data_IF_601920442799
#
_entry.id   IF_601920442799
#
_cell.length_a   1.000
_cell.length_b   1.000
_cell.length_c   1.000
_cell.angle_alpha   90.00
_cell.angle_beta   90.00
_cell.angle_gamma   90.00
#
_symmetry.space_group_name_H-M   'P 1'
#
loop_
_entity.id
_entity.type
_entity.pdbx_description
1 polymer ?
#
# COMPACT_ATOMS: atom_id res chain seq x y z
N UNK A 1 -3.27 -15.90 23.55
CA UNK A 1 -4.67 -17.31 22.95
C UNK A 1 -4.49 -16.81 21.76
N UNK A 2 -5.11 -15.65 21.14
CA UNK A 2 -5.35 -14.96 19.67
C UNK A 2 -4.16 -15.15 19.11
N UNK A 3 -3.33 -15.07 18.89
CA UNK A 3 -2.18 -15.82 18.11
C UNK A 3 -2.42 -17.10 17.15
N UNK A 4 -2.16 -18.17 18.32
CA UNK A 4 -2.18 -19.42 17.55
C UNK A 4 -3.10 -20.11 16.85
N UNK A 5 -4.40 -18.78 17.23
CA UNK A 5 -5.76 -19.00 16.26
C UNK A 5 -5.69 -18.65 15.26
N UNK A 6 -4.87 -17.32 14.66
CA UNK A 6 -4.75 -16.78 13.47
C UNK A 6 -3.73 -18.04 12.42
N UNK A 7 -2.82 -17.66 13.38
CA UNK A 7 -2.12 -19.31 12.39
C UNK A 7 -2.31 -20.45 12.09
N UNK A 8 -3.30 -20.85 13.22
CA UNK A 8 -3.97 -22.17 12.15
C UNK A 8 -4.76 -21.30 11.33
N UNK A 9 -5.72 -20.92 11.00
CA UNK A 9 -6.44 -20.69 10.13
C UNK A 9 -5.43 -20.09 8.96
N UNK A 10 -4.11 -19.32 8.80
CA UNK A 10 -3.97 -19.38 7.68
C UNK A 10 -2.99 -20.60 7.04
N UNK A 11 -2.37 -21.15 7.78
CA UNK A 11 -1.80 -22.51 7.61
C UNK A 11 -2.93 -23.81 7.05
N UNK A 12 -4.25 -23.98 7.06
CA UNK A 12 -4.96 -24.06 6.91
C UNK A 12 -5.99 -23.70 5.45
N UNK A 13 -5.83 -22.25 5.31
CA UNK A 13 -5.67 -21.77 3.97
C UNK A 13 -5.07 -22.04 3.16
N UNK A 14 -3.53 -21.92 3.38
CA UNK A 14 -2.88 -22.30 2.67
C UNK A 14 -2.57 -23.81 2.09
N UNK A 15 -2.93 -25.04 3.08
CA UNK A 15 -2.92 -26.06 2.26
C UNK A 15 -4.38 -26.68 1.85
N UNK A 16 -5.38 -25.73 1.98
CA UNK A 16 -6.97 -25.96 0.42
C UNK A 16 -6.44 -25.30 -0.14
N UNK A 17 -5.43 -23.87 -0.33
CA UNK A 17 -4.89 -23.68 -2.01
C UNK A 17 -4.05 -24.57 -2.25
N UNK A 18 -2.97 -25.12 -1.79
CA UNK A 18 -2.51 -26.08 -2.45
C UNK A 18 -3.09 -27.32 -2.68
N UNK A 19 -4.05 -27.58 -2.33
CA UNK A 19 -4.99 -29.19 -2.90
C UNK A 19 -5.66 -29.20 -4.07
N UNK A 20 -6.22 -27.66 -4.11
CA UNK A 20 -7.17 -26.81 -5.35
C UNK A 20 -6.03 -26.84 -6.38
N UNK A 21 -5.02 -26.17 -6.46
CA UNK A 21 -3.82 -25.78 -7.03
C UNK A 21 -3.09 -27.64 -7.73
N UNK A 22 -3.45 -28.21 -6.73
CA UNK A 22 -2.65 -29.75 -6.91
C UNK A 22 -3.52 -30.63 -8.00
N UNK A 23 -5.05 -30.03 -8.20
CA UNK A 23 -6.09 -30.90 -9.09
C UNK A 23 -5.35 -30.76 -10.67
N UNK A 24 -4.87 -29.14 -11.21
CA UNK A 24 -4.72 -29.12 -12.29
C UNK A 24 -3.05 -30.03 -12.78
N UNK A 25 -2.83 -30.74 -14.17
CA UNK A 25 -1.80 -31.23 -14.31
C UNK A 25 -0.69 -30.52 -14.74
N UNK A 26 0.39 -31.01 -15.15
CA UNK A 26 1.83 -30.00 -15.43
C UNK A 26 1.60 -30.20 -17.02
N UNK A 27 1.05 -29.10 -17.56
CA UNK A 27 1.65 -28.72 -19.17
C UNK A 27 3.06 -29.40 -19.50
N UNK A 28 2.98 -30.04 -20.56
CA UNK A 28 4.36 -29.90 -21.50
C UNK A 28 4.41 -29.06 -22.62
N UNK A 29 5.74 -29.20 -23.12
CA UNK A 29 5.96 -28.15 -24.36
C UNK A 29 5.37 -27.77 -25.44
N UNK A 30 4.45 -29.04 -25.42
CA UNK A 30 3.14 -29.09 -26.85
C UNK A 30 1.55 -28.95 -26.34
N UNK A 31 1.28 -28.55 -25.11
CA UNK A 31 0.62 -28.04 -24.63
C UNK A 31 0.85 -26.69 -24.25
N UNK A 32 1.83 -26.41 -23.61
CA UNK A 32 2.35 -25.23 -24.09
C UNK A 32 2.12 -23.88 -25.48
N UNK A 33 2.16 -24.87 -26.01
CA UNK A 33 2.37 -24.33 -27.69
C UNK A 33 0.95 -24.34 -28.27
N UNK A 34 0.42 -25.40 -27.73
CA UNK A 34 -1.26 -25.32 -28.22
C UNK A 34 -2.24 -24.39 -27.51
N UNK A 35 -1.97 -24.49 -26.39
CA UNK A 35 -2.62 -23.34 -25.27
C UNK A 35 -2.53 -21.86 -25.65
N UNK A 36 -1.14 -21.83 -26.17
CA UNK A 36 -0.94 -20.27 -26.50
C UNK A 36 -1.44 -19.87 -27.70
N UNK A 37 -1.43 -20.88 -28.58
CA UNK A 37 -2.17 -20.39 -30.54
C UNK A 37 -3.20 -20.24 -29.92
N UNK A 38 -4.16 -21.12 -29.47
CA UNK A 38 -5.41 -20.62 -28.59
C UNK A 38 -5.82 -19.33 -28.25
N UNK A 39 -5.18 -19.13 -27.37
CA UNK A 39 -5.35 -18.30 -26.44
C UNK A 39 -4.99 -16.68 -27.45
N UNK A 40 -3.74 -16.54 -28.56
CA UNK A 40 -3.47 -15.87 -29.52
C UNK A 40 -4.60 -15.78 -30.80
N UNK A 41 -5.70 -16.83 -30.65
CA UNK A 41 -6.71 -17.04 -31.72
C UNK A 41 -7.71 -16.21 -31.28
N UNK A 42 -8.18 -16.44 -29.61
CA UNK A 42 -8.87 -15.55 -29.20
C UNK A 42 -8.99 -14.42 -28.94
N UNK A 43 -7.90 -13.44 -28.23
CA UNK A 43 -7.33 -12.19 -28.53
C UNK A 43 -7.54 -11.30 -30.02
N UNK A 44 -7.13 -12.15 -31.07
CA UNK A 44 -7.34 -11.95 -32.51
C UNK A 44 -8.99 -11.73 -33.21
N UNK A 45 -9.72 -12.48 -32.04
CA UNK A 45 -11.13 -12.51 -32.73
C UNK A 45 -11.67 -11.51 -31.31
N UNK A 46 -11.39 -11.48 -30.80
CA UNK A 46 -12.14 -10.09 -29.55
C UNK A 46 -11.69 -8.98 -30.18
N UNK A 47 -10.42 -8.62 -30.75
CA UNK A 47 -10.14 -7.35 -31.42
C UNK A 47 -10.79 -7.19 -32.77
N UNK A 48 -11.28 -8.51 -33.35
CA UNK A 48 -12.09 -8.10 -34.56
C UNK A 48 -13.77 -7.97 -34.89
N UNK A 49 -14.11 -8.30 -33.25
CA UNK A 49 -15.54 -8.10 -32.84
C UNK A 49 -15.66 -6.60 -32.05
N UNK A 50 -14.44 -5.98 -31.81
CA UNK A 50 -14.27 -4.86 -31.15
C UNK A 50 -14.38 -3.78 -32.49
N UNK A 51 -13.22 -3.60 -33.34
CA UNK A 51 -13.27 -2.86 -34.66
C UNK A 51 -14.28 -2.83 -35.61
N UNK A 52 -14.94 -3.84 -36.04
CA UNK A 52 -15.77 -4.21 -36.31
C UNK A 52 -17.33 -3.63 -36.15
N UNK A 53 -17.45 -2.72 -34.84
CA UNK A 53 -18.72 -1.93 -34.08
C UNK A 53 -20.08 -2.76 -33.92
N UNK A 54 -19.62 -4.75 -34.45
CA UNK A 54 -20.68 -5.34 -34.37
C UNK A 54 -21.89 -4.92 -35.41
N UNK A 55 -21.80 -4.09 -36.15
CA UNK A 55 -23.01 -3.77 -37.44
C UNK A 55 -22.58 -4.29 -38.89
N UNK A 56 -20.88 -4.94 -39.20
CA UNK A 56 -20.58 -5.35 -40.40
C UNK A 56 -20.67 -6.64 -40.70
N UNK A 57 -20.82 -7.08 -39.66
CA UNK A 57 -20.44 -8.71 -39.59
C UNK A 57 -21.67 -9.49 -39.63
N UNK A 58 -21.90 -10.57 -40.53
CA UNK A 58 -23.11 -11.40 -40.40
C UNK A 58 -23.05 -12.14 -39.10
N UNK A 59 -24.28 -12.18 -38.99
CA UNK A 59 -24.62 -13.31 -37.33
C UNK A 59 -24.04 -14.62 -37.44
N UNK A 60 -23.36 -15.07 -38.39
CA UNK A 60 -23.28 -16.43 -38.52
C UNK A 60 -21.36 -15.99 -38.17
N UNK A 61 -20.90 -15.32 -38.94
CA UNK A 61 -19.53 -14.71 -38.43
C UNK A 61 -19.25 -14.59 -37.09
N UNK A 62 -19.80 -13.39 -36.40
CA UNK A 62 -20.40 -12.97 -35.25
C UNK A 62 -20.17 -14.21 -34.09
N UNK A 63 -20.82 -15.22 -34.19
CA UNK A 63 -21.13 -16.48 -33.37
C UNK A 63 -19.65 -17.41 -33.32
N UNK A 64 -19.15 -17.30 -34.57
CA UNK A 64 -17.86 -18.37 -34.46
C UNK A 64 -16.77 -17.00 -33.87
N UNK A 65 -16.57 -16.03 -33.89
CA UNK A 65 -15.57 -14.94 -33.26
C UNK A 65 -15.96 -15.23 -31.83
N UNK A 66 -17.17 -14.96 -31.35
CA UNK A 66 -17.53 -15.40 -29.49
C UNK A 66 -16.98 -16.48 -29.39
N UNK A 67 -17.20 -17.55 -29.99
CA UNK A 67 -16.95 -19.08 -29.59
C UNK A 67 -15.13 -19.06 -29.64
N UNK A 68 -14.62 -18.58 -30.17
CA UNK A 68 -12.84 -18.33 -30.62
C UNK A 68 -12.68 -17.95 -29.28
N UNK A 69 -13.19 -16.56 -29.12
CA UNK A 69 -13.00 -15.76 -27.33
C UNK A 69 -13.38 -16.93 -26.43
N UNK A 70 -14.39 -17.35 -26.34
CA UNK A 70 -14.72 -18.25 -25.13
C UNK A 70 -13.79 -19.41 -24.89
N UNK A 71 -13.82 -20.03 -26.38
CA UNK A 71 -12.25 -20.69 -26.64
C UNK A 71 -10.93 -20.19 -26.11
N UNK A 72 -10.27 -18.84 -26.38
CA UNK A 72 -9.68 -18.36 -26.02
C UNK A 72 -9.17 -18.46 -24.85
N UNK A 73 -10.62 -17.70 -23.70
CA UNK A 73 -10.56 -17.74 -22.13
C UNK A 73 -10.50 -18.42 -21.71
N UNK A 74 -10.55 -19.94 -21.98
CA UNK A 74 -11.14 -21.21 -21.41
C UNK A 74 -9.07 -21.84 -21.33
N UNK A 75 -8.72 -21.46 -22.56
CA UNK A 75 -7.06 -22.05 -22.56
C UNK A 75 -6.23 -20.73 -21.80
N UNK A 76 -6.44 -19.44 -21.42
CA UNK A 76 -5.96 -18.88 -20.73
C UNK A 76 -6.00 -19.24 -19.42
N UNK A 77 -7.30 -19.20 -18.80
CA UNK A 77 -7.27 -19.84 -16.75
C UNK A 77 -6.81 -21.29 -17.66
N UNK A 78 -6.59 -22.75 -18.29
CA UNK A 78 -6.15 -23.75 -17.97
C UNK A 78 -4.69 -23.63 -18.00
N UNK A 79 -4.76 -22.67 -19.18
CA UNK A 79 -2.66 -22.59 -18.84
C UNK A 79 -2.24 -21.40 -17.61
N UNK A 80 -3.07 -20.83 -17.33
CA UNK A 80 -2.88 -20.51 -15.25
C UNK A 80 -2.50 -20.84 -14.86
N UNK A 81 -3.96 -22.25 -14.47
CA UNK A 81 -4.05 -22.79 -13.67
C UNK A 81 -3.00 -23.49 -13.55
N UNK A 82 -2.77 -24.43 -14.60
CA UNK A 82 -1.80 -25.90 -14.75
C UNK A 82 -0.17 -25.22 -14.28
N UNK A 83 0.01 -23.71 -14.08
CA UNK A 83 1.13 -22.75 -13.86
C UNK A 83 1.15 -22.34 -12.49
N UNK A 84 0.19 -22.15 -11.61
CA UNK A 84 0.17 -21.59 -10.26
C UNK A 84 1.43 -22.69 -9.52
N UNK A 85 1.39 -23.97 -9.49
CA UNK A 85 2.51 -24.37 -8.59
C UNK A 85 4.34 -23.85 -8.87
N UNK A 86 3.88 -23.28 -10.15
CA UNK A 86 5.57 -22.74 -10.25
C UNK A 86 5.32 -20.89 -9.35
N UNK A 87 4.20 -20.54 -9.54
CA UNK A 87 4.29 -19.60 -8.55
C UNK A 87 4.53 -19.60 -7.03
N UNK A 88 3.86 -20.54 -6.48
CA UNK A 88 4.07 -21.21 -4.93
C UNK A 88 5.57 -21.65 -4.55
N UNK A 89 6.38 -22.17 -5.72
CA UNK A 89 7.87 -22.19 -5.94
C UNK A 89 8.62 -21.54 -5.33
N UNK A 90 8.52 -20.24 -6.17
CA UNK A 90 8.84 -18.85 -6.25
C UNK A 90 8.66 -18.29 -4.93
N UNK A 91 6.95 -18.07 -4.59
CA UNK A 91 6.96 -17.21 -3.13
C UNK A 91 7.64 -17.68 -1.82
N UNK A 92 7.61 -19.36 -2.09
CA UNK A 92 8.47 -19.41 -0.69
C UNK A 92 9.63 -19.02 -0.56
N UNK A 93 10.37 -18.69 -1.75
CA UNK A 93 11.30 -18.22 -1.61
C UNK A 93 11.14 -16.89 -0.37
N UNK A 94 10.42 -15.77 -0.35
CA UNK A 94 10.58 -14.76 -0.55
C UNK A 94 9.65 -14.16 0.99
N UNK A 95 9.10 -15.65 1.86
CA UNK A 95 8.45 -15.76 3.10
C UNK A 95 8.86 -15.25 4.53
N UNK A 96 10.80 -14.86 4.56
CA UNK A 96 11.07 -13.91 5.41
C UNK A 96 11.13 -12.53 4.68
N UNK A 97 10.38 -11.94 3.95
CA UNK A 97 9.88 -10.40 3.76
C UNK A 97 8.83 -10.06 4.47
N UNK A 98 8.39 -10.50 5.40
CA UNK A 98 7.41 -10.46 6.64
C UNK A 98 6.31 -10.21 5.81
N UNK A 99 5.51 -10.40 4.37
CA UNK A 99 4.31 -10.52 4.03
C UNK A 99 3.72 -12.32 4.37
N UNK A 100 2.40 -12.37 4.68
CA UNK A 100 1.85 -13.78 4.42
C UNK A 100 2.13 -14.63 3.57
N UNK A 101 2.36 -15.94 3.19
CA UNK A 101 2.54 -16.14 1.85
C UNK A 101 1.43 -16.54 1.13
N UNK A 102 0.29 -16.56 1.56
CA UNK A 102 -0.81 -16.35 0.55
C UNK A 102 -0.73 -14.95 -0.49
N UNK A 103 -0.24 -14.04 0.00
CA UNK A 103 -0.31 -13.04 -0.34
C UNK A 103 1.15 -12.71 -1.00
N UNK A 104 1.95 -13.23 -1.24
CA UNK A 104 2.87 -13.56 -1.85
C UNK A 104 2.10 -14.24 -3.10
N UNK A 105 2.00 -15.30 -3.02
CA UNK A 105 1.45 -16.21 -3.93
C UNK A 105 0.20 -15.33 -5.26
N UNK A 106 -0.42 -14.14 -4.22
CA UNK A 106 -1.31 -13.29 -5.11
C UNK A 106 -0.36 -12.72 -6.14
N UNK A 107 0.10 -12.03 -5.22
CA UNK A 107 1.39 -11.15 -6.06
C UNK A 107 2.13 -11.83 -7.12
N UNK A 108 2.51 -13.15 -7.04
CA UNK A 108 3.07 -13.82 -7.72
C UNK A 108 1.99 -14.08 -9.29
N UNK A 109 1.13 -14.45 -8.84
CA UNK A 109 -0.18 -15.29 -9.59
C UNK A 109 -0.92 -13.78 -10.31
N UNK A 110 -0.28 -12.44 -10.01
CA UNK A 110 -0.51 -11.79 -10.84
C UNK A 110 0.83 -11.34 -11.57
N UNK A 111 1.86 -11.61 -11.67
CA UNK A 111 2.92 -11.63 -12.67
C UNK A 111 2.63 -12.92 -13.65
N UNK A 112 2.45 -13.95 -12.73
CA UNK A 112 1.93 -15.21 -13.90
C UNK A 112 0.73 -14.85 -14.85
N UNK A 113 -0.26 -14.78 -14.96
CA UNK A 113 -1.30 -13.67 -15.30
C UNK A 113 -0.62 -12.79 -16.93
N UNK A 114 0.48 -11.77 -16.37
CA UNK A 114 1.02 -11.24 -17.04
C UNK A 114 2.19 -11.67 -18.16
N UNK A 115 2.83 -12.80 -17.59
CA UNK A 115 3.36 -13.89 -18.48
C UNK A 115 2.80 -14.50 -19.73
N UNK A 116 1.36 -14.81 -19.23
CA UNK A 116 0.55 -16.04 -19.83
C UNK A 116 0.24 -14.55 -21.08
N UNK A 117 -0.08 -13.80 -20.71
CA UNK A 117 -0.83 -12.44 -21.95
C UNK A 117 0.44 -12.26 -23.07
N UNK A 118 1.61 -12.51 -22.57
CA UNK A 118 2.51 -11.91 -23.50
C UNK A 118 3.95 -13.04 -23.50
N UNK A 119 3.46 -13.83 -23.64
CA UNK A 119 4.57 -15.13 -24.14
C UNK A 119 3.97 -15.39 -25.25
N UNK A 120 5.40 -15.22 -26.25
CA UNK A 120 5.46 -15.97 -27.34
C UNK A 120 6.29 -17.33 -27.88
N UNK A 121 5.09 -17.91 -28.20
CA UNK A 121 5.35 -19.69 -28.01
C UNK A 121 6.83 -19.84 -29.21
N UNK A 122 6.65 -18.91 -30.50
CA UNK A 122 7.44 -18.81 -31.27
C UNK A 122 9.02 -19.15 -31.17
N UNK A 123 9.52 -18.41 -30.03
CA UNK A 123 10.88 -17.78 -29.52
C UNK A 123 11.29 -19.38 -28.98
N UNK A 124 10.48 -20.50 -28.87
CA UNK A 124 10.59 -22.25 -28.60
C UNK A 124 11.47 -22.71 -27.45
N UNK A 125 11.29 -21.26 -26.30
CA UNK A 125 11.90 -21.21 -25.03
C UNK A 125 10.46 -21.74 -23.89
N UNK A 126 10.46 -22.99 -22.44
CA UNK A 126 10.20 -23.12 -22.11
C UNK A 126 8.97 -21.62 -21.37
N UNK A 127 7.80 -21.94 -20.95
CA UNK A 127 7.24 -21.03 -20.60
C UNK A 127 7.52 -20.78 -19.27
N UNK A 128 7.63 -21.78 -18.56
CA UNK A 128 8.68 -21.68 -17.18
C UNK A 128 9.71 -20.60 -16.67
N UNK A 129 10.32 -20.55 -18.16
CA UNK A 129 11.27 -20.05 -18.14
C UNK A 129 11.68 -18.36 -18.18
N UNK A 130 10.39 -18.04 -18.83
CA UNK A 130 9.82 -16.39 -19.21
C UNK A 130 8.87 -15.95 -18.09
N UNK A 131 8.23 -17.24 -17.29
CA UNK A 131 7.42 -16.81 -16.59
C UNK A 131 8.03 -16.63 -14.94
N UNK A 132 9.04 -17.20 -14.80
CA UNK A 132 10.18 -16.65 -13.15
C UNK A 132 10.10 -15.19 -13.29
N UNK A 133 10.51 -14.62 -14.34
CA UNK A 133 11.19 -13.37 -14.08
C UNK A 133 9.77 -12.80 -13.49
N UNK A 134 9.04 -12.77 -14.42
CA UNK A 134 7.24 -12.08 -14.25
C UNK A 134 6.99 -12.10 -12.77
N UNK A 135 6.96 -13.63 -12.23
CA UNK A 135 6.55 -13.92 -11.00
C UNK A 135 7.31 -13.19 -10.15
N UNK A 136 8.83 -13.39 -10.53
CA UNK A 136 9.37 -12.45 -9.10
C UNK A 136 9.29 -11.54 -9.35
N UNK A 137 9.31 -10.28 -10.29
CA UNK A 137 9.13 -8.98 -10.45
C UNK A 137 7.96 -8.33 -9.90
N UNK A 138 7.10 -9.25 -9.89
CA UNK A 138 5.63 -9.06 -9.12
C UNK A 138 5.61 -9.37 -7.81
N UNK A 139 5.86 -10.05 -7.04
CA UNK A 139 6.52 -10.43 -5.99
C UNK A 139 6.88 -9.36 -5.07
N UNK A 140 8.31 -9.62 -5.66
CA UNK A 140 9.53 -8.10 -5.06
C UNK A 140 8.77 -6.87 -5.35
N UNK A 141 7.99 -6.50 -6.11
CA UNK A 141 7.27 -5.49 -6.29
C UNK A 141 5.81 -5.59 -5.53
N UNK A 142 5.06 -5.93 -5.23
CA UNK A 142 4.73 -6.12 -4.04
C UNK A 142 4.81 -6.56 -3.05
N UNK A 143 5.85 -6.92 -2.55
CA UNK A 143 6.97 -6.80 -1.20
C UNK A 143 7.20 -5.20 -0.97
N UNK A 144 7.69 -4.39 -2.30
CA UNK A 144 8.14 -3.13 -1.78
C UNK A 144 7.13 -2.01 -1.42
N UNK A 145 5.71 -2.57 -2.12
CA UNK A 145 4.32 -1.88 -2.31
C UNK A 145 3.68 -2.09 -0.90
N UNK A 146 3.23 -3.23 -0.04
CA UNK A 146 2.60 -3.66 1.03
C UNK A 146 3.86 -4.29 2.21
N UNK A 147 4.45 -4.50 1.87
CA UNK A 147 5.08 -5.16 3.19
C UNK A 147 5.91 -4.53 3.93
N UNK A 148 5.32 -2.84 4.32
CA UNK A 148 5.51 -1.85 5.50
C UNK A 148 4.20 -1.81 5.66
N UNK A 149 4.25 -1.11 7.14
CA UNK A 149 2.80 -0.29 7.94
C UNK A 149 2.86 0.90 7.14
N UNK A 150 3.99 1.25 6.98
CA UNK A 150 4.36 2.87 6.64
C UNK A 150 5.27 2.70 5.34
N UNK A 151 4.04 2.99 4.12
CA UNK A 151 4.87 2.57 2.85
C UNK A 151 5.84 3.71 1.69
N UNK A 152 6.83 2.94 1.58
CA UNK A 152 8.24 3.83 1.20
C UNK A 152 8.09 3.31 -0.23
N UNK A 153 8.72 4.84 -0.61
CA UNK A 153 8.66 4.80 -2.80
C UNK A 153 9.92 3.73 -2.52
N UNK A 154 9.73 3.01 -3.53
CA UNK A 154 10.11 1.65 -3.95
C UNK A 154 12.27 2.08 -4.06
N UNK A 155 12.41 3.54 -4.79
CA UNK A 155 13.95 3.93 -4.47
C UNK A 155 14.40 3.95 -3.02
N UNK A 156 13.69 4.47 -2.18
CA UNK A 156 14.14 4.05 -0.69
C UNK A 156 14.17 3.05 -0.59
N UNK A 157 13.59 2.12 -0.98
CA UNK A 157 13.13 0.70 -0.54
C UNK A 157 14.40 -0.09 -0.84
N UNK A 158 15.14 0.01 -2.32
CA UNK A 158 16.33 -0.28 -2.87
C UNK A 158 17.41 0.18 -2.83
N UNK A 159 17.67 1.73 -2.08
CA UNK A 159 18.81 1.93 -1.06
C UNK A 159 18.88 1.47 0.40
N UNK A 160 17.66 0.99 0.57
CA UNK A 160 17.47 0.29 2.20
C UNK A 160 18.08 -1.38 1.62
N UNK A 161 17.84 -1.96 1.15
CA UNK A 161 18.14 -2.99 0.46
C UNK A 161 19.88 -3.17 0.11
N UNK A 162 20.24 -2.22 -0.36
CA UNK A 162 21.97 -2.14 -0.80
C UNK A 162 22.48 -2.01 0.60
N UNK A 163 21.73 -1.24 1.46
CA UNK A 163 22.78 -0.55 2.36
C UNK A 163 22.36 -1.93 3.69
N UNK A 164 21.70 -2.63 4.18
CA UNK A 164 21.28 -4.08 4.32
C UNK A 164 22.47 -4.52 3.98
N UNK A 165 22.41 -5.08 2.81
CA UNK A 165 23.56 -5.94 2.52
C UNK A 165 24.73 -5.49 2.08
N UNK A 166 25.20 -4.31 1.80
CA UNK A 166 26.59 -3.52 2.93
C UNK A 166 26.66 -3.87 3.85
N UNK A 167 26.09 -3.59 4.90
CA UNK A 167 26.21 -3.95 6.24
C UNK A 167 26.14 -5.14 6.66
N UNK A 168 25.63 -6.16 6.13
CA UNK A 168 25.79 -7.71 6.31
C UNK A 168 27.51 -8.21 5.91
N UNK A 169 27.45 -8.00 4.98
CA UNK A 169 28.99 -8.00 4.02
C UNK A 169 29.97 -7.63 5.06
N UNK A 170 29.83 -6.07 5.72
CA UNK A 170 30.94 -5.75 6.19
C UNK A 170 31.20 -6.09 7.69
N UNK A 171 30.39 -6.53 8.22
CA UNK A 171 29.71 -7.40 9.41
C UNK A 171 30.63 -8.68 9.13
N UNK A 172 30.39 -9.25 7.97
CA UNK A 172 30.79 -10.71 8.09
C UNK A 172 32.52 -10.35 8.13
N UNK A 173 33.00 -9.58 7.53
CA UNK A 173 34.85 -9.20 6.90
C UNK A 173 35.23 -9.10 7.83
N UNK A 174 34.24 -8.06 8.78
CA UNK A 174 35.21 -7.17 10.13
C UNK A 174 35.08 -7.79 11.34
N UNK A 175 34.02 -8.90 11.37
CA UNK A 175 33.66 -9.51 12.57
C UNK A 175 32.93 -8.36 13.82
N UNK A 176 32.84 -6.86 13.27
CA UNK A 176 32.21 -6.73 14.36
C UNK A 176 30.92 -5.50 13.63
N UNK A 177 30.29 -4.61 14.06
CA UNK A 177 29.21 -4.00 13.31
C UNK A 177 29.76 -2.39 12.35
N UNK A 178 29.55 -2.18 11.41
CA UNK A 178 29.82 -1.45 10.11
C UNK A 178 29.42 0.25 11.10
N UNK A 179 30.77 0.89 10.59
CA UNK A 179 30.24 2.10 11.06
C UNK A 179 29.73 2.99 9.96
N UNK A 180 29.02 4.00 9.80
CA UNK A 180 28.46 5.10 8.75
C UNK A 180 29.27 5.01 7.95
N UNK A 181 30.79 5.45 8.43
CA UNK A 181 31.67 5.61 7.02
C UNK A 181 32.13 5.03 6.45
N UNK A 182 32.16 3.81 6.52
CA UNK A 182 32.28 2.33 5.98
C UNK A 182 31.16 1.95 5.49
N UNK A 183 29.74 2.02 5.68
CA UNK A 183 28.59 2.03 4.81
C UNK A 183 28.72 3.01 3.77
N UNK A 184 29.20 4.14 4.33
CA UNK A 184 28.98 5.15 2.90
C UNK A 184 29.60 5.04 1.84
N UNK A 185 31.05 4.40 2.22
CA UNK A 185 32.06 4.37 1.29
C UNK A 185 31.64 3.19 0.67
N UNK A 186 31.27 2.02 1.41
CA UNK A 186 30.80 0.86 0.50
C UNK A 186 29.78 0.81 -0.79
N UNK A 187 28.61 1.55 -0.19
CA UNK A 187 27.40 2.26 -1.01
C UNK A 187 27.68 3.12 -1.94
N UNK A 188 29.04 3.83 -1.94
CA UNK A 188 28.95 5.25 -2.49
C UNK A 188 28.35 5.97 -2.40
N UNK A 189 27.79 6.60 -1.04
CA UNK A 189 27.09 7.48 -0.66
C UNK A 189 27.35 8.37 -0.18
N UNK A 190 26.93 9.37 0.27
CA UNK A 190 27.09 10.66 1.32
C UNK A 190 26.69 10.26 2.58
N UNK A 191 27.54 10.17 3.68
CA UNK A 191 26.93 9.69 5.31
C UNK A 191 25.94 10.09 5.92
N UNK A 192 25.21 11.31 5.18
CA UNK A 192 24.46 11.98 5.57
C UNK A 192 23.07 11.10 4.97
N UNK A 193 22.97 10.82 3.68
CA UNK A 193 21.73 10.19 3.23
C UNK A 193 21.90 8.90 3.66
N UNK A 194 23.16 8.31 3.64
CA UNK A 194 22.83 6.89 4.44
C UNK A 194 22.37 7.19 6.05
N UNK A 195 22.50 8.23 6.85
CA UNK A 195 21.75 8.43 8.17
C UNK A 195 19.99 8.27 7.97
N UNK A 196 19.81 9.48 6.38
CA UNK A 196 18.51 9.80 6.12
C UNK A 196 18.02 8.34 5.68
N UNK A 197 18.19 7.53 5.15
CA UNK A 197 17.60 6.25 4.48
C UNK A 197 17.76 5.53 5.95
N UNK A 198 18.62 5.21 6.96
CA UNK A 198 18.52 4.32 8.13
C UNK A 198 17.26 5.06 8.92
N UNK A 199 16.92 6.39 9.06
CA UNK A 199 16.00 6.81 10.22
C UNK A 199 14.66 6.29 9.14
N UNK A 200 14.35 5.66 7.88
CA UNK A 200 13.16 5.46 6.79
C UNK A 200 13.12 3.97 7.35
N UNK A 201 14.29 3.39 7.95
CA UNK A 201 14.11 1.56 7.96
C UNK A 201 13.43 1.42 9.49
N UNK A 202 13.49 2.36 10.05
CA UNK A 202 12.29 2.05 11.33
C UNK A 202 11.37 1.27 11.08
N UNK A 203 11.58 0.74 11.49
CA UNK A 203 9.77 0.02 11.73
C UNK A 203 9.05 0.25 13.20
N UNK A 204 7.64 0.46 12.58
CA UNK A 204 6.93 0.78 14.24
C UNK A 204 6.82 -0.28 15.00
N UNK A 205 6.76 0.09 16.11
CA UNK A 205 6.23 -0.93 17.05
C UNK A 205 5.14 -0.73 17.49
N UNK A 206 4.72 -2.44 17.88
CA UNK A 206 2.73 -2.29 18.10
C UNK A 206 2.36 -1.62 19.48
N UNK A 207 1.08 -0.83 19.61
CA UNK A 207 1.00 -0.62 20.94
C UNK A 207 0.78 -1.33 21.64
N UNK A 208 0.48 -2.62 21.21
CA UNK A 208 -0.09 -3.86 22.22
C UNK A 208 0.87 -4.68 22.73
N UNK A 209 2.25 -4.33 22.18
CA UNK A 209 3.34 -5.30 22.98
C UNK A 209 3.63 -5.22 24.25
N UNK A 210 3.68 -6.25 24.89
CA UNK A 210 3.64 -6.46 26.41
C UNK A 210 5.14 -6.22 26.94
N UNK A 211 4.84 -5.15 27.51
CA UNK A 211 5.93 -4.46 28.07
C UNK A 211 6.43 -5.60 29.07
N UNK A 212 6.57 -6.31 29.75
CA UNK A 212 6.81 -7.84 30.79
C UNK A 212 6.15 -8.91 29.90
N UNK A 213 6.92 -9.92 29.79
CA UNK A 213 6.31 -11.23 29.63
C UNK A 213 5.43 -11.95 30.65
N UNK A 214 5.09 -11.28 31.53
CA UNK A 214 3.95 -11.85 33.14
C UNK A 214 2.83 -10.93 33.16
N UNK A 215 3.15 -9.76 31.89
CA UNK A 215 2.35 -8.47 32.82
C UNK A 215 1.07 -8.08 32.01
N UNK A 216 -0.01 -7.56 31.82
CA UNK A 216 -1.41 -7.01 31.77
C UNK A 216 -0.89 -5.76 30.87
N UNK A 217 -0.17 -5.18 31.19
CA UNK A 217 0.87 -3.91 30.68
C UNK A 217 1.03 -3.53 29.52
N UNK A 218 0.45 -2.55 28.58
CA UNK A 218 1.08 -2.47 27.34
C UNK A 218 1.95 -1.40 26.82
N UNK A 219 2.72 -1.35 25.59
CA UNK A 219 3.86 -0.21 25.69
C UNK A 219 2.33 0.87 25.32
N UNK A 220 1.31 0.99 24.77
CA UNK A 220 0.50 1.89 24.74
C UNK A 220 0.08 2.46 26.05
N UNK A 221 -0.45 1.66 27.31
CA UNK A 221 -0.48 2.68 28.27
C UNK A 221 0.72 3.21 28.97
N UNK A 222 1.89 3.36 28.91
CA UNK A 222 2.75 4.23 28.96
C UNK A 222 3.25 5.13 27.71
N UNK A 223 2.70 5.76 26.88
CA UNK A 223 2.77 6.24 25.74
C UNK A 223 1.47 7.61 26.50
N UNK A 224 2.29 8.51 26.40
CA UNK A 224 1.73 9.89 26.91
C UNK A 224 1.04 10.57 25.54
N UNK A 225 -0.59 11.03 25.51
CA UNK A 225 -1.21 11.70 24.90
C UNK A 225 -1.05 12.78 25.24
N UNK A 226 -0.28 13.51 24.31
CA UNK A 226 0.41 15.35 23.73
C UNK A 226 -0.75 15.81 23.42
N UNK A 227 -2.12 15.02 22.91
CA UNK A 227 -2.83 15.97 22.12
C UNK A 227 -3.82 15.97 23.56
N UNK A 228 -4.06 15.66 24.43
CA UNK A 228 -4.78 15.76 25.21
C UNK A 228 -4.95 17.23 26.22
N UNK A 229 -5.79 17.86 25.83
CA UNK A 229 -5.86 19.52 26.50
C UNK A 229 -5.71 18.67 27.91
N UNK A 230 -4.87 20.19 28.65
CA UNK A 230 -4.72 20.01 30.25
C UNK A 230 -5.75 20.62 30.44
N UNK A 231 -6.28 20.10 31.64
CA UNK A 231 -7.52 20.33 32.71
C UNK A 231 -7.34 21.28 33.36
N UNK A 232 -5.91 22.30 33.00
CA UNK A 232 -5.80 23.33 33.74
C UNK A 232 -5.85 24.82 32.18
N UNK A 233 -5.75 24.00 31.62
CA UNK A 233 -6.12 25.17 29.77
C UNK A 233 -7.60 25.09 29.82
N UNK A 234 -8.20 23.49 30.04
CA UNK A 234 -9.40 23.98 29.52
C UNK A 234 -10.58 24.37 31.01
N UNK A 235 -9.45 24.79 31.64
CA UNK A 235 -10.46 25.38 32.94
C UNK A 235 -9.93 26.86 32.68
N UNK A 236 -8.95 27.28 32.57
CA UNK A 236 -8.59 28.90 31.89
C UNK A 236 -9.35 29.01 30.93
N UNK A 237 -9.38 28.29 29.90
CA UNK A 237 -10.71 28.73 28.22
C UNK A 237 -12.41 28.72 29.11
N UNK A 238 -12.10 28.25 29.62
CA UNK A 238 -14.13 27.94 30.45
C UNK A 238 -14.31 29.32 31.16
N UNK A 239 -13.34 30.08 31.47
CA UNK A 239 -12.84 31.33 32.45
C UNK A 239 -13.10 32.61 31.38
N UNK A 240 -12.31 32.13 30.48
CA UNK A 240 -12.06 33.24 29.49
C UNK A 240 -12.74 34.51 29.25
N UNK A 241 -14.36 33.58 28.85
CA UNK A 241 -15.63 34.79 28.66
C UNK A 241 -15.49 35.65 29.44
N UNK A 242 -16.18 34.69 30.83
CA UNK A 242 -16.26 35.89 32.17
C UNK A 242 -15.57 36.69 32.00
N UNK A 243 -14.20 36.62 31.98
CA UNK A 243 -13.23 37.70 32.19
C UNK A 243 -12.90 38.98 30.91
N UNK A 244 -13.61 38.45 29.77
CA UNK A 244 -13.48 39.45 28.26
C UNK A 244 -15.08 40.43 28.98
N UNK A 245 -15.99 39.07 29.12
CA UNK A 245 -17.55 40.19 29.38
C UNK A 245 -16.94 41.33 31.03
N UNK A 246 -15.96 41.10 31.78
CA UNK A 246 -16.14 41.96 32.87
C UNK A 246 -14.80 42.90 32.35
N UNK A 247 -14.02 43.03 31.07
CA UNK A 247 -13.13 43.59 30.69
C UNK A 247 -14.37 45.11 29.79
N UNK A 248 -15.28 43.83 28.99
CA UNK A 248 -15.89 44.99 28.24
C UNK A 248 -17.32 45.80 28.96
N UNK A 249 -17.46 45.11 29.86
CA UNK A 249 -18.30 46.13 31.04
C UNK A 249 -18.19 47.61 31.37
N UNK A 250 -17.15 48.17 31.10
CA UNK A 250 -17.27 49.43 31.11
C UNK A 250 -17.28 50.91 29.69
N UNK A 251 -17.36 49.77 28.76
CA UNK A 251 -18.18 50.03 27.38
C UNK A 251 -19.14 50.70 27.15
N UNK A 252 -19.55 51.27 26.25
CA UNK A 252 -21.41 51.34 25.68
C UNK A 252 -21.33 50.66 25.17
N UNK A 253 -23.04 50.16 25.41
CA UNK A 253 -23.36 49.15 24.93
C UNK A 253 -23.47 48.57 23.63
N UNK A 254 -22.86 49.73 22.46
CA UNK A 254 -22.84 49.66 21.00
C UNK A 254 -21.26 49.49 20.75
N UNK A 255 -20.46 50.02 21.66
CA UNK A 255 -19.38 49.50 21.30
C UNK A 255 -19.05 48.07 21.57
N UNK A 256 -19.39 47.71 22.94
CA UNK A 256 -19.41 46.52 23.36
C UNK A 256 -19.77 44.94 21.96
N UNK A 257 -21.03 45.69 21.56
CA UNK A 257 -21.38 44.82 20.43
C UNK A 257 -21.11 44.63 19.17
N UNK A 258 -19.99 45.96 19.10
CA UNK A 258 -19.41 46.17 17.90
C UNK A 258 -17.87 45.02 18.10
N UNK A 259 -17.38 44.78 19.04
CA UNK A 259 -16.37 44.03 19.70
C UNK A 259 -16.61 42.57 19.27
N UNK A 260 -17.59 41.88 20.32
CA UNK A 260 -18.48 40.79 20.32
C UNK A 260 -18.54 40.35 19.11
N UNK A 261 -19.20 40.99 17.98
CA UNK A 261 -19.54 40.55 16.34
C UNK A 261 -18.43 40.83 15.69
N UNK A 262 -17.15 41.55 15.73
CA UNK A 262 -16.24 41.72 15.31
C UNK A 262 -14.91 40.76 15.56
N UNK A 263 -14.70 40.37 16.83
CA UNK A 263 -14.03 39.32 17.50
C UNK A 263 -14.27 37.53 17.57
N UNK A 264 -15.83 37.65 17.52
CA UNK A 264 -17.03 36.53 17.50
C UNK A 264 -16.68 35.96 19.10
N UNK A 265 -16.79 36.62 19.62
CA UNK A 265 -17.07 36.34 21.15
C UNK A 265 -18.40 35.86 21.49
N UNK A 266 -19.40 35.91 21.04
CA UNK A 266 -21.08 35.73 20.85
C UNK A 266 -20.99 34.28 20.71
N UNK A 267 -19.56 33.23 20.03
CA UNK A 267 -19.55 32.26 19.40
C UNK A 267 -20.00 32.04 17.93
N UNK A 268 -19.75 32.95 17.67
CA UNK A 268 -20.21 33.02 16.13
C UNK A 268 -18.56 32.94 15.33
N UNK A 269 -18.69 33.36 13.67
CA UNK A 269 -16.94 33.43 13.55
C UNK A 269 -16.89 35.37 13.52
N UNK A 270 -15.85 35.59 13.40
CA UNK A 270 -14.98 36.92 13.40
C UNK A 270 -15.35 37.65 12.04
N UNK A 271 -16.52 39.08 12.35
CA UNK A 271 -16.63 39.41 11.15
C UNK A 271 -16.06 40.67 10.78
N UNK A 272 -15.73 40.64 9.33
CA UNK A 272 -14.94 41.88 8.94
C UNK A 272 -15.59 43.58 9.33
N UNK A 273 -14.77 44.60 9.54
CA UNK A 273 -15.57 45.95 9.59
C UNK A 273 -16.12 46.11 8.63
N UNK A 274 -16.43 45.74 7.75
CA UNK A 274 -17.45 46.47 6.65
C UNK A 274 -18.94 45.56 7.02
N UNK A 275 -19.12 44.73 7.01
CA UNK A 275 -20.20 43.34 7.71
C UNK A 275 -20.30 44.10 9.25
N UNK A 276 -19.59 44.81 10.13
CA UNK A 276 -19.99 45.37 11.54
C UNK A 276 -21.03 46.67 10.77
N UNK A 277 -20.19 46.92 9.99
CA UNK A 277 -20.66 48.53 9.51
C UNK A 277 -22.01 48.31 8.83
N UNK A 278 -22.04 47.41 8.04
CA UNK A 278 -23.36 47.51 7.35
C UNK A 278 -24.55 46.95 8.38
N UNK A 279 -24.11 46.07 9.50
CA UNK A 279 -25.55 45.80 10.73
C UNK A 279 -25.62 47.00 11.49
N UNK A 280 -24.73 48.04 11.41
CA UNK A 280 -24.75 49.05 12.62
C UNK A 280 -25.45 50.86 11.72
N UNK A 281 -25.15 49.86 10.60
CA UNK A 281 -25.54 51.26 9.51
C UNK A 281 -24.64 52.40 9.40
N UNK A 282 -22.98 52.26 10.09
CA UNK A 282 -22.00 52.91 10.09
C UNK A 282 -20.73 52.62 9.04
N UNK A 283 -20.29 53.91 8.84
CA UNK A 283 -18.99 53.56 7.93
C UNK A 283 -18.03 52.75 8.50
N UNK A 284 -17.28 52.10 8.05
CA UNK A 284 -16.23 51.36 8.21
C UNK A 284 -15.29 51.82 8.98
N UNK A 285 -14.82 53.41 9.00
CA UNK A 285 -13.80 54.09 9.35
C UNK A 285 -15.09 54.54 10.80
N UNK A 286 -15.65 54.77 10.83
CA UNK A 286 -16.65 54.54 12.02
C UNK A 286 -16.54 53.47 12.98
N UNK A 287 -16.40 52.71 12.76
CA UNK A 287 -16.71 50.88 13.33
C UNK A 287 -15.06 51.24 14.09
N UNK A 288 -13.76 51.30 13.19
CA UNK A 288 -12.49 51.40 13.29
C UNK A 288 -12.37 52.37 14.51
#
# INVERSE_FOLDING_TARGET
MTNNRVERDEEDLVRLYLTDIGQYELLDKEDEVRLAKKIEEGVAARIALEKNGGAKLTPAKRRELRRTVIKGERATSEFTNSNLRLVVSIAKKYQASGLPLLDLIQEGNLGLMHAVEKFDWRKGFKFSTYATWWIRQAITRGIANTGRTIRLPVHAGDTLARLTKARSRLEIQHGRAATLAELAAEVEMDEDKVTEALRFAAEPLSLSEPLREDGDAELGDVVEDRGAQSPFESAATSLLPEEISRLLAPLDDREREILKLRFGLDRGEPRTLEEVGDHFKLTRERIR
#
